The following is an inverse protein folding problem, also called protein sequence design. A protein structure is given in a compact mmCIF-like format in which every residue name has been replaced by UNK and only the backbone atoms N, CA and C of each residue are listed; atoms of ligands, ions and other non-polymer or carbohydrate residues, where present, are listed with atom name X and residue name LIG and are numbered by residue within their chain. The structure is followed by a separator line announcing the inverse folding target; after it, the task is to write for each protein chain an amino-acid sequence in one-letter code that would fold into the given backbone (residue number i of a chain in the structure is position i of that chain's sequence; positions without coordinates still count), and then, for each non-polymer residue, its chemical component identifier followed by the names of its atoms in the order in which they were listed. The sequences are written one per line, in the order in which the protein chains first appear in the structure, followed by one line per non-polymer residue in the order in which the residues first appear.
data_IF_602506542432
#
_entry.id   IF_602506542432
#
_cell.length_a   1.000
_cell.length_b   1.000
_cell.length_c   1.000
_cell.angle_alpha   90.00
_cell.angle_beta   90.00
_cell.angle_gamma   90.00
#
_symmetry.space_group_name_H-M   'P 1'
#
loop_
_entity.id
_entity.type
_entity.pdbx_description
1 polymer ?
#
# COMPACT_ATOMS: atom_id res chain seq x y z
N UNK A 1 -33.77 79.24 43.25
CA UNK A 1 -33.35 79.48 41.75
C UNK A 1 -34.07 78.20 41.30
N UNK A 2 -35.06 77.82 40.91
CA UNK A 2 -35.94 76.86 40.35
C UNK A 2 -34.89 75.87 39.61
N UNK A 3 -34.82 74.63 39.22
CA UNK A 3 -36.18 73.49 38.74
C UNK A 3 -35.85 71.76 39.24
N UNK A 4 -36.27 70.99 39.46
CA UNK A 4 -37.24 69.68 38.81
C UNK A 4 -36.34 68.57 38.40
N UNK A 5 -35.87 67.47 38.95
CA UNK A 5 -36.70 66.44 38.00
C UNK A 5 -36.03 65.30 37.70
N UNK A 6 -36.04 63.91 37.91
CA UNK A 6 -36.16 62.97 36.61
C UNK A 6 -34.83 61.89 36.97
N UNK A 7 -35.30 60.41 37.63
CA UNK A 7 -35.15 59.38 37.06
C UNK A 7 -33.80 58.78 36.08
N UNK A 8 -33.31 58.69 37.17
CA UNK A 8 -31.28 57.87 36.97
C UNK A 8 -31.24 56.47 37.17
N UNK A 9 -32.36 56.12 37.78
CA UNK A 9 -32.42 54.46 38.30
C UNK A 9 -32.97 53.31 37.73
N UNK A 10 -33.51 53.79 36.91
CA UNK A 10 -34.58 52.54 35.63
C UNK A 10 -33.68 52.65 34.54
N UNK A 11 -32.78 52.97 34.18
CA UNK A 11 -31.60 52.78 33.10
C UNK A 11 -30.80 51.43 33.10
N UNK A 12 -30.30 51.28 34.24
CA UNK A 12 -29.03 50.46 34.49
C UNK A 12 -30.04 48.75 34.19
N UNK A 13 -30.90 48.74 34.60
CA UNK A 13 -31.59 47.49 34.52
C UNK A 13 -31.91 46.37 33.27
N UNK A 14 -32.09 47.81 32.52
CA UNK A 14 -32.41 47.30 30.85
C UNK A 14 -30.90 46.96 30.13
N UNK A 15 -29.87 47.12 30.63
CA UNK A 15 -28.53 47.29 29.93
C UNK A 15 -27.62 45.95 30.31
N UNK A 16 -28.25 45.39 31.53
CA UNK A 16 -27.54 44.07 31.80
C UNK A 16 -28.82 43.10 31.46
N UNK A 17 -30.02 43.52 31.08
CA UNK A 17 -30.89 42.31 30.61
C UNK A 17 -30.35 42.27 29.03
N UNK A 18 -30.03 43.27 28.54
CA UNK A 18 -29.62 43.20 26.77
C UNK A 18 -28.43 42.63 26.56
N UNK A 19 -27.77 42.80 27.73
CA UNK A 19 -26.59 41.61 27.99
C UNK A 19 -26.48 39.93 27.88
N UNK A 20 -27.66 39.76 28.73
CA UNK A 20 -27.70 38.43 29.00
C UNK A 20 -28.10 37.49 27.79
N UNK A 21 -29.08 38.38 27.45
CA UNK A 21 -29.82 37.94 25.66
C UNK A 21 -28.86 37.72 24.72
N UNK A 22 -28.27 38.62 24.81
CA UNK A 22 -27.23 38.34 23.29
C UNK A 22 -26.12 37.23 23.84
N UNK A 23 -25.80 37.12 24.78
CA UNK A 23 -25.05 35.58 25.55
C UNK A 23 -25.59 34.54 25.65
N UNK A 24 -27.18 34.45 25.42
CA UNK A 24 -27.65 33.36 25.41
C UNK A 24 -28.08 33.04 24.01
N UNK A 25 -27.70 33.53 22.88
CA UNK A 25 -28.19 33.16 21.37
C UNK A 25 -26.91 32.65 20.39
N UNK A 26 -25.77 33.04 20.94
CA UNK A 26 -24.71 32.04 20.71
C UNK A 26 -24.16 30.71 21.45
N UNK A 27 -25.00 30.38 21.95
CA UNK A 27 -25.03 28.85 22.41
C UNK A 27 -25.89 28.13 22.03
N UNK A 28 -25.56 28.06 20.51
CA UNK A 28 -25.55 26.62 19.66
C UNK A 28 -24.92 26.03 20.31
N UNK A 29 -25.87 24.27 20.75
CA UNK A 29 -25.16 23.28 21.31
C UNK A 29 -24.30 22.76 19.95
N UNK A 30 -22.75 22.89 20.34
CA UNK A 30 -21.86 22.03 19.67
C UNK A 30 -22.09 21.13 20.64
N UNK A 31 -22.78 19.86 20.14
CA UNK A 31 -23.25 18.08 20.26
C UNK A 31 -21.41 18.06 19.70
N UNK A 32 -20.34 17.43 20.79
CA UNK A 32 -19.06 16.78 20.67
C UNK A 32 -19.71 16.07 19.12
N UNK A 33 -19.85 16.26 18.22
CA UNK A 33 -19.09 14.97 17.15
C UNK A 33 -18.14 13.87 17.89
N UNK A 34 -17.96 13.00 18.07
CA UNK A 34 -16.79 11.91 18.48
C UNK A 34 -15.93 12.06 17.24
N UNK A 35 -14.72 12.29 17.60
CA UNK A 35 -13.81 12.09 16.53
C UNK A 35 -13.85 10.93 16.34
N UNK A 36 -14.48 10.49 14.94
CA UNK A 36 -14.23 9.10 14.39
C UNK A 36 -12.45 9.08 13.92
N UNK A 37 -11.65 8.36 14.57
CA UNK A 37 -10.30 7.90 13.67
C UNK A 37 -10.96 7.58 12.76
N UNK A 38 -9.91 7.92 11.30
CA UNK A 38 -10.52 7.28 10.07
C UNK A 38 -10.02 5.97 9.76
N UNK A 39 -10.61 5.40 9.51
CA UNK A 39 -11.06 4.55 9.21
C UNK A 39 -9.38 3.55 8.51
N UNK A 40 -8.44 3.35 9.27
CA UNK A 40 -6.83 3.72 8.54
C UNK A 40 -5.71 2.63 9.36
N UNK A 41 -7.17 1.66 10.62
CA UNK A 41 -6.17 0.64 11.20
C UNK A 41 -6.50 -0.60 10.11
N UNK A 42 -5.49 -0.52 9.14
CA UNK A 42 -5.55 -1.62 8.48
C UNK A 42 -4.67 -2.89 9.34
N UNK A 43 -5.15 -3.50 10.35
CA UNK A 43 -4.82 -4.71 10.90
C UNK A 43 -4.71 -4.14 12.52
N UNK A 44 -3.92 -5.41 12.90
CA UNK A 44 -4.07 -5.83 14.67
C UNK A 44 -2.60 -6.06 15.35
N UNK A 45 -2.12 -5.61 16.06
CA UNK A 45 -0.48 -4.93 16.36
C UNK A 45 -0.44 -7.16 16.74
N UNK A 46 0.63 -7.48 16.13
CA UNK A 46 1.10 -8.72 16.65
C UNK A 46 1.64 -8.81 17.84
N UNK A 47 1.79 -9.86 18.58
CA UNK A 47 2.95 -10.34 19.87
C UNK A 47 3.96 -9.41 19.59
N UNK A 48 4.44 -9.50 20.55
CA UNK A 48 6.40 -8.88 21.03
C UNK A 48 7.09 -9.64 20.80
N UNK A 49 8.29 -9.20 19.75
CA UNK A 49 9.16 -10.11 19.31
C UNK A 49 10.41 -10.12 20.55
N UNK A 50 10.36 -9.47 21.61
CA UNK A 50 11.46 -8.96 22.67
C UNK A 50 12.05 -10.51 22.71
N UNK A 51 13.23 -10.98 22.62
CA UNK A 51 14.08 -12.23 22.77
C UNK A 51 14.39 -12.77 21.88
N UNK A 52 13.98 -12.43 20.39
CA UNK A 52 14.68 -13.22 19.21
C UNK A 52 14.67 -11.83 17.86
N UNK A 53 16.21 -11.46 17.44
CA UNK A 53 16.29 -10.70 16.38
C UNK A 53 15.65 -10.49 15.33
N UNK A 54 15.85 -11.48 15.06
CA UNK A 54 14.35 -12.53 13.58
C UNK A 54 13.59 -12.98 13.63
N UNK A 55 12.84 -13.02 14.15
CA UNK A 55 11.42 -14.06 14.66
C UNK A 55 11.03 -14.51 13.00
N UNK A 56 11.09 -13.45 11.85
CA UNK A 56 10.49 -14.44 10.67
C UNK A 56 11.39 -14.03 9.25
N UNK A 57 13.16 -13.94 9.84
CA UNK A 57 13.87 -13.43 9.20
C UNK A 57 13.90 -13.90 7.46
N UNK A 58 13.25 -13.68 6.65
CA UNK A 58 13.49 -13.96 5.26
C UNK A 58 13.31 -12.35 4.92
N UNK A 59 14.51 -12.01 4.25
CA UNK A 59 15.11 -10.50 3.88
C UNK A 59 13.88 -10.09 2.74
N UNK A 60 13.27 -11.10 2.13
CA UNK A 60 12.79 -11.41 0.89
C UNK A 60 11.13 -11.90 0.85
N UNK A 61 10.34 -11.32 1.86
CA UNK A 61 9.13 -12.14 1.46
C UNK A 61 7.57 -11.36 0.46
N UNK A 62 8.62 -11.71 -0.48
CA UNK A 62 8.14 -11.89 -1.99
C UNK A 62 7.03 -13.52 -2.52
N UNK A 63 6.37 -13.59 -2.83
CA UNK A 63 5.63 -14.52 -3.57
C UNK A 63 6.07 -14.42 -4.80
N UNK A 64 6.22 -15.95 -4.86
CA UNK A 64 6.30 -16.79 -6.56
C UNK A 64 5.19 -17.30 -7.15
N UNK A 65 4.41 -17.66 -6.06
CA UNK A 65 3.41 -19.14 -6.33
C UNK A 65 1.72 -18.15 -5.68
N UNK A 66 0.79 -19.09 -6.60
CA UNK A 66 -0.41 -18.41 -5.99
C UNK A 66 -1.55 -19.70 -6.53
N UNK A 67 -2.48 -19.69 -6.01
CA UNK A 67 -3.21 -20.83 -5.67
C UNK A 67 -4.71 -19.84 -6.86
N UNK A 68 -4.92 -20.76 -7.96
CA UNK A 68 -6.26 -20.54 -8.65
C UNK A 68 -6.75 -21.72 -9.43
N UNK A 69 -8.28 -21.57 -9.69
CA UNK A 69 -8.68 -22.57 -10.23
C UNK A 69 -8.17 -24.35 -9.89
N UNK A 70 -8.51 -24.53 -8.64
CA UNK A 70 -8.18 -25.85 -8.07
C UNK A 70 -6.65 -26.53 -8.35
N UNK A 71 -5.39 -25.22 -8.74
CA UNK A 71 -4.19 -25.77 -8.67
C UNK A 71 -3.38 -24.79 -8.42
N UNK A 72 -2.24 -25.28 -8.28
CA UNK A 72 -0.89 -24.04 -8.14
C UNK A 72 -0.43 -23.71 -9.42
N UNK A 73 -0.33 -22.18 -9.23
CA UNK A 73 1.00 -21.62 -10.36
C UNK A 73 1.69 -21.08 -9.81
N UNK A 74 2.86 -20.10 -10.76
CA UNK A 74 3.75 -19.56 -10.48
C UNK A 74 4.65 -19.18 -11.30
N UNK A 75 5.18 -17.82 -11.08
CA UNK A 75 6.02 -17.27 -12.00
C UNK A 75 7.68 -17.72 -11.79
N UNK A 76 7.91 -18.66 -12.69
CA UNK A 76 9.12 -19.37 -12.76
C UNK A 76 10.27 -18.81 -14.02
N UNK A 77 11.18 -19.60 -13.31
CA UNK A 77 12.53 -19.07 -14.48
C UNK A 77 12.26 -20.22 -15.69
N UNK A 78 12.01 -19.50 -17.16
CA UNK A 78 12.10 -20.73 -18.26
C UNK A 78 13.37 -20.36 -18.95
N UNK A 79 14.42 -21.48 -18.97
CA UNK A 79 15.92 -21.39 -18.76
C UNK A 79 16.45 -21.39 -20.57
N UNK A 80 15.09 -21.79 -21.56
CA UNK A 80 15.25 -21.59 -22.82
C UNK A 80 15.21 -20.50 -23.46
N UNK A 81 14.31 -19.49 -23.15
CA UNK A 81 14.11 -17.69 -23.40
C UNK A 81 14.29 -17.26 -22.48
N UNK A 82 15.63 -17.53 -21.11
CA UNK A 82 16.04 -17.24 -20.14
C UNK A 82 15.11 -15.66 -19.67
N UNK A 83 14.15 -15.89 -19.09
CA UNK A 83 13.32 -14.67 -19.04
C UNK A 83 12.23 -15.67 -17.52
N UNK A 84 11.10 -14.88 -17.14
CA UNK A 84 10.25 -15.22 -16.32
C UNK A 84 8.97 -15.74 -16.84
N UNK A 85 8.08 -16.63 -16.74
CA UNK A 85 6.78 -17.01 -17.68
C UNK A 85 5.79 -17.75 -15.95
N UNK A 86 4.37 -17.52 -16.54
CA UNK A 86 3.42 -18.14 -15.50
C UNK A 86 3.28 -20.44 -15.83
N UNK A 87 4.05 -20.43 -14.92
CA UNK A 87 3.63 -22.00 -15.10
C UNK A 87 2.87 -22.18 -14.18
N UNK A 88 1.80 -23.72 -14.16
CA UNK A 88 0.78 -24.39 -13.92
C UNK A 88 1.50 -25.61 -13.41
N UNK A 89 1.25 -25.91 -12.24
CA UNK A 89 1.48 -27.25 -11.66
C UNK A 89 0.91 -28.29 -12.26
N UNK A 90 1.50 -28.91 -11.99
CA UNK A 90 0.46 -30.72 -12.83
C UNK A 90 1.10 -31.54 -11.86
N UNK A 91 -0.47 -31.70 -10.84
CA UNK A 91 -0.12 -32.43 -9.46
C UNK A 91 -0.44 -34.37 -9.90
N UNK A 92 -0.81 -34.78 -11.78
CA UNK A 92 -0.81 -36.00 -11.44
C UNK A 92 0.98 -36.43 -11.78
N UNK A 93 1.91 -35.46 -12.36
CA UNK A 93 2.94 -35.86 -12.51
C UNK A 93 4.05 -35.17 -11.56
N UNK A 94 3.94 -34.38 -10.73
CA UNK A 94 4.35 -33.53 -9.86
C UNK A 94 5.23 -32.80 -10.84
N UNK A 95 5.16 -31.64 -11.77
CA UNK A 95 5.90 -31.11 -12.38
C UNK A 95 5.30 -29.36 -12.84
N UNK A 96 5.86 -28.95 -12.87
CA UNK A 96 5.41 -26.81 -13.63
C UNK A 96 5.69 -27.24 -15.30
N UNK A 97 4.43 -26.92 -15.54
CA UNK A 97 3.93 -27.05 -16.79
C UNK A 97 4.48 -25.55 -17.37
N UNK A 98 5.21 -25.06 -18.26
CA UNK A 98 5.04 -23.51 -18.79
C UNK A 98 3.83 -23.30 -19.79
N UNK A 99 3.38 -22.43 -19.09
CA UNK A 99 1.80 -21.95 -20.61
C UNK A 99 2.23 -21.17 -21.50
N UNK A 100 3.86 -20.65 -21.51
CA UNK A 100 4.40 -20.35 -22.47
C UNK A 100 3.79 -18.07 -22.52
N UNK A 101 3.71 -17.85 -21.43
CA UNK A 101 2.79 -16.16 -20.77
C UNK A 101 4.11 -15.84 -19.97
N UNK A 102 5.38 -14.79 -20.35
CA UNK A 102 6.10 -14.50 -20.36
C UNK A 102 5.42 -12.44 -19.34
N UNK A 103 6.51 -12.86 -18.09
CA UNK A 103 5.95 -11.92 -17.16
C UNK A 103 6.87 -10.86 -16.91
N UNK A 104 8.76 -11.18 -17.15
CA UNK A 104 9.42 -10.46 -17.27
C UNK A 104 10.46 -10.85 -18.18
N UNK A 105 10.48 -10.14 -19.72
CA UNK A 105 11.69 -10.67 -20.84
C UNK A 105 13.04 -10.14 -20.25
N UNK A 106 13.37 -9.55 -18.58
CA UNK A 106 14.32 -9.00 -19.01
C UNK A 106 15.15 -10.36 -17.64
N UNK A 107 16.34 -10.60 -18.08
CA UNK A 107 17.21 -11.51 -17.52
C UNK A 107 17.78 -11.22 -15.88
N UNK A 108 17.97 -11.39 -14.92
CA UNK A 108 18.30 -11.02 -13.76
C UNK A 108 17.30 -9.61 -12.87
N UNK A 109 16.07 -10.35 -12.68
CA UNK A 109 15.03 -9.94 -12.46
C UNK A 109 14.30 -10.79 -10.96
N UNK A 110 14.08 -9.99 -9.79
CA UNK A 110 13.19 -10.67 -8.95
C UNK A 110 11.86 -10.20 -8.72
N UNK A 111 10.70 -10.99 -8.35
CA UNK A 111 9.45 -10.57 -8.50
C UNK A 111 8.92 -10.94 -7.19
N UNK A 112 7.70 -9.49 -7.11
CA UNK A 112 6.50 -10.07 -6.08
C UNK A 112 5.32 -10.54 -6.68
N UNK A 113 4.49 -11.69 -6.42
CA UNK A 113 3.17 -11.74 -7.07
C UNK A 113 1.78 -12.12 -6.22
N UNK A 114 0.58 -11.06 -6.22
CA UNK A 114 -0.35 -11.23 -5.77
C UNK A 114 -1.79 -11.52 -6.57
N UNK A 115 -2.68 -12.76 -6.00
CA UNK A 115 -3.71 -13.06 -6.84
C UNK A 115 -4.66 -12.53 -6.03
N UNK A 116 -5.63 -11.38 -6.74
CA UNK A 116 -6.83 -10.83 -5.66
C UNK A 116 -7.98 -12.00 -6.12
N UNK A 117 -7.93 -12.79 -6.99
CA UNK A 117 -9.33 -13.50 -7.46
C UNK A 117 -9.93 -13.39 -8.44
N UNK A 118 -9.45 -12.20 -9.02
CA UNK A 118 -9.78 -11.70 -10.63
C UNK A 118 -8.68 -11.14 -10.89
N UNK A 119 -7.52 -10.80 -10.92
CA UNK A 119 -6.19 -9.98 -11.13
C UNK A 119 -5.43 -10.69 -10.96
N UNK A 120 -4.37 -10.93 -11.50
CA UNK A 120 -3.03 -11.28 -11.32
C UNK A 120 -2.02 -10.31 -11.72
N UNK A 121 -0.97 -9.64 -10.64
CA UNK A 121 -0.23 -9.07 -10.26
C UNK A 121 1.07 -9.21 -10.03
N UNK A 122 2.13 -9.20 -11.31
CA UNK A 122 3.28 -9.46 -11.02
C UNK A 122 4.23 -8.36 -10.74
N UNK A 123 4.85 -7.49 -10.12
CA UNK A 123 5.86 -6.35 -9.66
C UNK A 123 7.34 -7.12 -10.08
N UNK A 124 7.99 -6.91 -10.89
CA UNK A 124 9.16 -7.28 -11.24
C UNK A 124 10.18 -5.84 -11.61
N UNK A 125 11.33 -6.32 -10.81
CA UNK A 125 12.47 -5.24 -10.27
C UNK A 125 13.67 -5.81 -10.42
N UNK A 126 14.38 -5.28 -10.69
CA UNK A 126 16.05 -5.00 -10.59
C UNK A 126 16.76 -5.53 -9.27
N UNK A 127 17.32 -6.73 -9.33
CA UNK A 127 17.89 -7.01 -8.06
C UNK A 127 19.27 -6.01 -7.74
N UNK A 128 19.53 -5.36 -6.29
CA UNK A 128 20.61 -5.38 -6.16
C UNK A 128 21.48 -6.40 -4.50
N UNK A 129 22.23 -6.33 -4.73
CA UNK A 129 23.01 -7.60 -3.62
C UNK A 129 22.84 -7.10 -2.65
N UNK A 130 21.82 -8.04 -0.97
CA UNK A 130 22.26 -7.63 0.27
C UNK A 130 23.23 -6.42 0.61
N UNK A 131 22.96 -5.62 1.29
CA UNK A 131 23.95 -4.61 1.47
C UNK A 131 24.22 -3.37 0.63
N UNK A 132 23.67 -3.63 -0.77
CA UNK A 132 23.91 -2.87 -1.78
C UNK A 132 22.88 -1.90 -1.68
N UNK A 133 22.85 -0.28 -1.29
CA UNK A 133 21.95 0.22 -1.63
C UNK A 133 21.02 0.47 -2.95
N UNK A 134 20.04 0.66 -3.34
CA UNK A 134 18.92 0.68 -4.01
C UNK A 134 19.72 2.00 -5.46
N UNK A 135 19.63 1.70 -6.73
CA UNK A 135 20.16 2.57 -7.44
C UNK A 135 19.03 2.97 -8.72
N UNK A 136 19.17 4.51 -9.15
CA UNK A 136 18.03 4.41 -9.67
C UNK A 136 18.39 4.20 -11.29
N UNK A 137 17.22 4.54 -12.08
CA UNK A 137 17.40 4.26 -13.85
C UNK A 137 16.90 2.83 -14.12
N UNK A 138 16.32 2.40 -13.13
CA UNK A 138 16.31 0.55 -13.28
C UNK A 138 14.59 0.62 -13.04
N UNK A 139 13.86 0.63 -13.97
CA UNK A 139 12.32 0.93 -13.87
C UNK A 139 11.48 -0.84 -13.16
N UNK A 140 10.99 -0.81 -11.72
CA UNK A 140 9.97 -1.61 -11.59
C UNK A 140 8.94 -1.22 -12.24
N UNK A 141 8.13 -3.05 -12.75
CA UNK A 141 7.33 -2.79 -13.71
C UNK A 141 6.40 -3.64 -13.02
N UNK A 142 5.11 -3.23 -12.68
CA UNK A 142 3.72 -3.96 -12.81
C UNK A 142 3.42 -4.27 -13.90
N UNK A 143 3.18 -6.02 -14.16
CA UNK A 143 2.01 -6.39 -14.56
C UNK A 143 1.11 -6.93 -14.13
N UNK A 144 -0.54 -6.48 -15.28
CA UNK A 144 -1.53 -7.61 -14.81
C UNK A 144 -1.88 -8.30 -15.68
N UNK A 145 -2.38 -9.71 -15.22
CA UNK A 145 -2.97 -10.24 -16.33
C UNK A 145 -4.63 -10.55 -15.56
N UNK A 146 -5.24 -11.23 -16.66
CA UNK A 146 -6.53 -11.93 -16.49
C UNK A 146 -6.64 -13.51 -16.63
N UNK A 147 -7.31 -13.83 -15.85
CA UNK A 147 -7.75 -15.34 -16.00
C UNK A 147 -8.78 -15.90 -16.62
N UNK A 148 -8.47 -16.66 -17.83
CA UNK A 148 -9.43 -17.44 -18.55
C UNK A 148 -9.90 -19.20 -17.78
N UNK A 149 -10.47 -19.37 -17.16
CA UNK A 149 -10.77 -20.78 -16.64
C UNK A 149 -10.83 -21.83 -17.46
N UNK A 150 -11.50 -21.54 -18.34
CA UNK A 150 -11.81 -22.60 -19.63
C UNK A 150 -10.67 -23.21 -20.69
N UNK A 151 -9.78 -21.71 -20.65
CA UNK A 151 -8.81 -22.65 -21.57
C UNK A 151 -7.49 -22.16 -20.07
N UNK A 152 -7.66 -22.34 -19.06
CA UNK A 152 -6.37 -22.68 -17.80
C UNK A 152 -5.72 -21.49 -17.97
N UNK A 153 -5.37 -20.16 -18.72
CA UNK A 153 -4.78 -19.32 -19.28
C UNK A 153 -5.01 -18.03 -18.45
N UNK A 154 -3.49 -17.28 -18.56
CA UNK A 154 -3.67 -15.84 -17.86
C UNK A 154 -3.46 -15.08 -19.17
N UNK A 155 -3.58 -14.12 -19.60
CA UNK A 155 -3.68 -13.04 -20.41
C UNK A 155 -3.25 -11.52 -19.93
N UNK A 156 -2.31 -11.11 -20.66
CA UNK A 156 -1.68 -9.99 -20.32
C UNK A 156 -2.41 -9.04 -20.17
N UNK A 157 -2.99 -7.83 -19.51
CA UNK A 157 -4.02 -6.89 -19.33
C UNK A 157 -2.66 -5.54 -19.32
N UNK A 158 -2.23 -5.45 -19.14
CA UNK A 158 -1.17 -4.27 -19.61
C UNK A 158 -0.29 -4.38 -18.59
N UNK A 159 1.06 -3.35 -18.57
CA UNK A 159 1.71 -2.61 -17.70
C UNK A 159 2.15 -1.22 -17.55
N UNK A 160 2.62 -1.12 -16.26
CA UNK A 160 2.97 0.18 -15.27
C UNK A 160 3.88 0.28 -14.77
N UNK A 161 4.91 1.18 -14.42
CA UNK A 161 5.78 1.78 -14.07
C UNK A 161 5.81 1.81 -12.52
N UNK A 162 6.23 1.14 -11.17
CA UNK A 162 5.72 1.26 -9.50
C UNK A 162 6.38 2.35 -9.22
N UNK A 163 7.96 2.42 -9.66
CA UNK A 163 9.44 3.38 -8.94
C UNK A 163 10.43 2.94 -10.76
N UNK A 164 11.36 3.90 -10.23
CA UNK A 164 12.37 3.98 -11.34
C UNK A 164 13.71 3.71 -10.10
N UNK A 165 13.78 2.64 -9.82
CA UNK A 165 14.69 1.63 -8.91
C UNK A 165 15.15 0.27 -9.13
N UNK A 166 16.61 -0.30 -9.15
CA UNK A 166 16.99 -1.25 -8.80
C UNK A 166 16.96 -1.14 -7.19
N UNK A 167 16.14 -2.62 -6.36
CA UNK A 167 16.45 -2.42 -4.87
C UNK A 167 16.79 -3.85 -4.64
N UNK A 168 16.72 -4.58 -3.20
CA UNK A 168 16.86 -5.54 -3.05
C UNK A 168 16.16 -6.29 -2.43
N UNK A 169 14.41 -5.84 -2.31
CA UNK A 169 12.92 -6.45 -2.19
C UNK A 169 12.16 -5.25 -2.39
N UNK A 170 11.15 -5.62 -2.90
CA UNK A 170 9.88 -4.88 -3.65
C UNK A 170 8.85 -5.67 -3.21
N UNK A 171 7.80 -5.33 -2.02
CA UNK A 171 6.42 -6.01 -1.95
C UNK A 171 5.29 -5.54 -2.45
N UNK A 172 4.46 -5.98 -2.73
CA UNK A 172 2.91 -5.91 -2.95
C UNK A 172 1.92 -6.26 -2.53
N UNK A 173 0.98 -5.70 -2.02
CA UNK A 173 -0.35 -5.92 -1.54
C UNK A 173 -1.59 -5.24 -2.10
N UNK A 174 -3.01 -5.57 -1.77
CA UNK A 174 -4.20 -4.56 -2.42
C UNK A 174 -4.72 -4.78 -0.86
N UNK A 175 -5.07 -3.38 -0.68
CA UNK A 175 -6.47 -3.09 -0.13
C UNK A 175 -7.54 -3.46 -0.20
N UNK A 176 -8.76 -3.43 0.92
CA UNK A 176 -10.32 -3.20 0.76
C UNK A 176 -10.81 -2.30 -0.14
N UNK A 177 -9.99 -1.01 -0.21
CA UNK A 177 -10.65 0.01 -1.50
C UNK A 177 -10.41 -0.75 -3.04
N UNK A 178 -9.48 -1.41 -3.37
CA UNK A 178 -9.15 -1.59 -4.46
C UNK A 178 -7.54 -1.42 -4.85
N UNK A 179 -7.29 -0.79 -4.18
CA UNK A 179 -5.65 0.02 -4.57
C UNK A 179 -4.67 -1.29 -4.13
N UNK A 180 -3.40 -1.50 -4.96
CA UNK A 180 -2.17 -2.05 -5.11
C UNK A 180 -1.29 -1.17 -4.30
N UNK A 181 -0.96 -1.26 -3.32
CA UNK A 181 0.35 -0.99 -2.64
C UNK A 181 1.88 -1.73 -3.35
N UNK A 182 2.70 -0.71 -3.19
CA UNK A 182 4.22 -1.18 -3.37
C UNK A 182 4.98 -0.70 -2.63
N UNK A 183 5.68 -1.50 -1.50
CA UNK A 183 7.08 -1.01 -0.87
C UNK A 183 8.14 -1.49 -1.17
N UNK A 184 9.43 -0.75 -0.76
CA UNK A 184 10.84 -0.91 -1.05
C UNK A 184 11.50 0.01 0.09
N UNK A 185 12.72 -0.51 0.09
CA UNK A 185 13.77 0.34 0.93
C UNK A 185 14.18 1.20 -0.21
N UNK A 186 14.84 2.42 -0.11
CA UNK A 186 15.69 3.24 -1.08
C UNK A 186 16.37 4.67 -0.04
N UNK A 187 17.78 4.47 -0.15
CA UNK A 187 17.89 5.68 0.73
C UNK A 187 17.62 6.05 1.91
N UNK A 188 17.84 4.78 3.00
CA UNK A 188 17.88 4.85 4.39
C UNK A 188 16.07 5.28 4.94
N UNK A 189 15.59 4.87 3.80
CA UNK A 189 13.55 5.34 4.08
C UNK A 189 12.72 4.42 3.14
N UNK A 190 11.58 3.94 3.90
CA UNK A 190 11.23 3.08 3.31
C UNK A 190 10.20 3.87 2.30
N UNK A 191 9.65 3.59 1.40
CA UNK A 191 9.60 4.12 0.03
C UNK A 191 7.62 3.39 -0.59
N UNK A 192 6.89 4.15 -0.27
CA UNK A 192 5.46 3.55 -0.91
C UNK A 192 5.05 4.32 -2.16
N UNK A 193 4.29 3.20 -2.72
CA UNK A 193 3.34 3.45 -4.03
C UNK A 193 2.34 2.56 -3.72
N UNK A 194 1.31 3.53 -4.34
CA UNK A 194 -0.40 3.44 -4.43
C UNK A 194 -0.83 3.40 -5.70
N UNK A 195 -1.53 2.12 -6.41
CA UNK A 195 -2.68 2.81 -7.21
C UNK A 195 -3.70 3.58 -7.04
N UNK A 196 -4.46 4.33 -7.90
CA UNK A 196 -6.10 4.42 -7.98
C UNK A 196 -6.60 3.02 -7.64
N UNK A 197 -8.12 3.71 -7.27
CA UNK A 197 -8.88 2.60 -6.59
C UNK A 197 -9.33 1.72 -8.01
N UNK A 198 -9.08 1.73 -9.19
CA UNK A 198 -9.09 1.11 -10.32
C UNK A 198 -7.70 -0.07 -10.68
N UNK A 199 -6.94 0.15 -9.70
CA UNK A 199 -5.76 -0.99 -9.45
C UNK A 199 -5.27 -1.08 -10.12
N UNK A 200 -4.67 0.35 -10.64
CA UNK A 200 -4.02 0.21 -12.21
C UNK A 200 -3.73 1.60 -12.28
N UNK A 201 -3.83 2.50 -11.73
CA UNK A 201 -3.16 3.96 -12.03
C UNK A 201 -2.34 4.42 -10.87
N UNK A 202 -0.76 4.08 -10.96
CA UNK A 202 0.38 4.18 -10.26
C UNK A 202 0.41 6.16 -9.94
N UNK A 203 0.26 6.14 -8.82
CA UNK A 203 0.56 7.43 -8.15
C UNK A 203 2.37 7.84 -8.45
N UNK A 204 2.48 8.92 -7.15
CA UNK A 204 3.85 9.01 -7.42
C UNK A 204 4.50 8.63 -6.08
N UNK A 205 5.88 7.83 -6.41
CA UNK A 205 6.07 7.08 -4.91
C UNK A 205 6.98 8.20 -3.70
N UNK A 206 6.16 8.25 -2.53
CA UNK A 206 6.43 8.86 -1.28
C UNK A 206 7.34 7.73 -0.29
N UNK A 207 8.21 8.60 0.45
CA UNK A 207 8.51 8.28 1.57
C UNK A 207 7.22 7.52 2.63
N UNK A 208 7.37 6.67 3.39
CA UNK A 208 6.56 6.15 4.42
C UNK A 208 6.32 7.70 5.89
N UNK A 209 4.96 7.87 6.10
CA UNK A 209 4.89 9.18 6.72
C UNK A 209 5.21 9.32 7.64
N UNK A 210 5.92 8.36 8.64
CA UNK A 210 6.07 8.51 9.82
C UNK A 210 7.56 8.36 10.14
N UNK A 211 7.75 9.21 10.64
CA UNK A 211 9.78 8.66 11.07
C UNK A 211 9.85 7.54 11.57
N UNK A 212 10.26 7.05 10.91
CA UNK A 212 10.98 5.38 11.04
C UNK A 212 12.22 5.86 11.50
N UNK A 213 13.00 4.88 12.85
CA UNK A 213 14.63 5.20 13.29
C UNK A 213 15.45 4.39 12.03
N UNK A 214 16.21 3.80 12.78
CA UNK A 214 17.53 3.30 11.69
C UNK A 214 16.99 2.48 10.87
N UNK A 215 16.64 3.04 9.97
CA UNK A 215 16.30 2.32 8.47
C UNK A 215 17.54 2.22 7.61
N UNK A 216 18.26 0.97 7.36
CA UNK A 216 19.18 0.37 7.08
C UNK A 216 18.82 0.02 5.42
N UNK A 217 20.05 -0.35 4.89
CA UNK A 217 19.20 -1.14 3.58
C UNK A 217 19.05 -2.27 3.26
N UNK A 218 19.41 -2.87 4.31
CA UNK A 218 18.60 -4.60 4.64
C UNK A 218 17.40 -4.70 5.05
N UNK A 219 16.71 -3.40 5.85
CA UNK A 219 15.16 -3.13 5.82
C UNK A 219 14.10 -3.40 4.92
N UNK A 220 13.03 -4.30 5.32
CA UNK A 220 11.85 -3.80 4.38
C UNK A 220 10.70 -3.59 5.39
N UNK A 221 9.60 -3.43 4.55
CA UNK A 221 8.04 -3.20 5.31
C UNK A 221 7.08 -3.92 5.12
N UNK A 222 7.57 -5.35 4.61
CA UNK A 222 6.41 -6.51 4.56
C UNK A 222 6.41 -7.27 6.09
#
# INVERSE_FOLDING_TARGET
MFDVNLDGRRYLRIHALLAALLLAITGVLAVPVGASAADGDIGVEGPSHLGTGTPTGTKRATSSLWFNDGTWWGNLWDTATSDFHIFRFDSATSTWVDTGVATDPRSNTHHDVLWDGTTLYVASYRFVNDGVPAEPNYPTTMRRYSYDAGAKKYTLLGATQINNQRVETLTIDKDSTGRVWATWQQGNRIYLNATATDGATWGTPFAHPSTLGDVSVDDNSA
#
